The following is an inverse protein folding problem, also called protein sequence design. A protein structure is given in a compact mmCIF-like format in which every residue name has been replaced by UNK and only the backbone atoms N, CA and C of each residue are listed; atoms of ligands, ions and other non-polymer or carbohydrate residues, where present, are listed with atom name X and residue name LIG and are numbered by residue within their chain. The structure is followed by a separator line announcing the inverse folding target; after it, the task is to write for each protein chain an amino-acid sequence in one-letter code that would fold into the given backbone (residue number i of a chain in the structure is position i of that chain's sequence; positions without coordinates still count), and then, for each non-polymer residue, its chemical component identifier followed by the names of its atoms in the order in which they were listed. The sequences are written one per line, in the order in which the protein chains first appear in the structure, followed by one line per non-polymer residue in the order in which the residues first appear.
data_IF_391020516378
#
_entry.id   IF_391020516378
#
_cell.length_a   1.000
_cell.length_b   1.000
_cell.length_c   1.000
_cell.angle_alpha   90.00
_cell.angle_beta   90.00
_cell.angle_gamma   90.00
#
_symmetry.space_group_name_H-M   'P 1'
#
loop_
_entity.id
_entity.type
_entity.pdbx_description
1 polymer ?
#
# COMPACT_ATOMS: atom_id res chain seq x y z
N UNK A 1 17.02 -26.59 -0.40
CA UNK A 1 16.49 -25.85 -0.26
C UNK A 1 15.41 -25.97 -1.37
N UNK A 2 13.70 -25.58 -0.86
CA UNK A 2 12.74 -25.20 -2.32
C UNK A 2 12.66 -24.66 -2.84
N UNK A 3 12.36 -24.07 -4.13
CA UNK A 3 12.22 -23.31 -4.57
C UNK A 3 10.87 -22.38 -4.30
N UNK A 4 10.61 -22.78 -3.25
CA UNK A 4 9.68 -21.76 -2.81
C UNK A 4 9.51 -21.52 -1.73
N UNK A 5 9.86 -19.94 -1.41
CA UNK A 5 9.93 -19.60 0.27
C UNK A 5 9.19 -18.63 -0.02
N UNK A 6 7.65 -18.68 1.39
CA UNK A 6 6.92 -18.47 1.25
C UNK A 6 6.95 -17.09 2.05
N UNK A 7 6.41 -16.05 1.45
CA UNK A 7 6.68 -14.46 1.99
C UNK A 7 5.27 -14.57 3.01
N UNK A 8 4.88 -13.82 3.58
CA UNK A 8 4.45 -13.37 4.48
C UNK A 8 4.89 -12.10 5.53
N UNK A 9 5.73 -11.47 4.40
CA UNK A 9 5.92 -9.92 4.60
C UNK A 9 4.97 -9.01 4.16
N UNK A 10 4.86 -7.62 4.25
CA UNK A 10 4.24 -6.46 3.98
C UNK A 10 4.39 -6.46 2.17
N UNK A 11 4.87 -7.19 1.62
CA UNK A 11 5.42 -6.82 -0.28
C UNK A 11 7.03 -6.95 -0.16
N UNK A 12 7.25 -7.36 -1.04
CA UNK A 12 6.52 -7.61 -2.49
C UNK A 12 5.64 -9.02 -1.80
N UNK A 13 4.97 -9.17 -2.65
CA UNK A 13 3.53 -10.47 -2.24
C UNK A 13 4.25 -11.85 -2.99
N UNK A 14 3.88 -12.63 -2.47
CA UNK A 14 3.80 -13.76 -3.73
C UNK A 14 3.17 -13.74 -5.11
N UNK A 15 4.06 -14.27 -5.77
CA UNK A 15 3.39 -13.88 -7.02
C UNK A 15 2.79 -15.09 -7.70
N UNK A 16 1.43 -15.45 -7.96
CA UNK A 16 0.32 -16.32 -8.58
C UNK A 16 0.97 -17.00 -9.69
N UNK A 17 0.86 -18.16 -10.19
CA UNK A 17 1.71 -18.59 -11.40
C UNK A 17 0.83 -17.94 -12.74
N UNK A 18 -0.40 -18.28 -12.21
CA UNK A 18 -0.83 -17.22 -13.45
C UNK A 18 -0.41 -15.80 -13.85
N UNK A 19 -0.13 -15.00 -12.78
CA UNK A 19 0.51 -13.64 -13.35
C UNK A 19 2.01 -14.05 -13.98
N UNK A 20 2.80 -14.80 -13.46
CA UNK A 20 4.02 -15.47 -13.86
C UNK A 20 4.44 -15.95 -15.09
N UNK A 21 3.48 -16.48 -15.53
CA UNK A 21 3.14 -16.87 -17.10
C UNK A 21 2.83 -15.94 -18.10
N UNK A 22 1.92 -14.91 -17.57
CA UNK A 22 1.71 -13.62 -18.14
C UNK A 22 2.26 -12.65 -18.53
N UNK A 23 4.01 -12.55 -17.25
CA UNK A 23 4.93 -12.29 -17.45
C UNK A 23 5.96 -12.57 -18.38
N UNK A 24 5.78 -13.80 -18.49
CA UNK A 24 6.88 -14.58 -19.17
C UNK A 24 6.15 -14.32 -20.94
N UNK A 25 5.83 -13.71 -21.32
CA UNK A 25 5.25 -13.08 -22.99
C UNK A 25 6.34 -12.77 -23.21
N UNK A 26 6.45 -13.25 -24.57
CA UNK A 26 7.55 -12.97 -25.51
C UNK A 26 7.35 -11.33 -25.52
N UNK A 27 8.78 -10.47 -25.79
CA UNK A 27 8.85 -8.94 -26.02
C UNK A 27 8.52 -8.73 -27.18
N UNK A 28 7.17 -7.29 -27.31
CA UNK A 28 6.93 -6.72 -28.41
C UNK A 28 7.67 -5.65 -28.84
N UNK A 29 8.06 -5.05 -29.50
CA UNK A 29 7.49 -3.52 -30.20
C UNK A 29 6.40 -2.67 -29.48
N UNK A 30 7.28 -1.89 -28.56
CA UNK A 30 6.31 -0.88 -27.63
C UNK A 30 6.22 0.79 -28.96
N UNK A 31 6.58 0.64 -29.83
CA UNK A 31 6.09 1.27 -30.29
C UNK A 31 5.40 1.19 -31.61
N UNK A 32 4.57 -0.56 -32.02
CA UNK A 32 4.16 -0.81 -32.46
C UNK A 32 2.44 -0.63 -32.86
N UNK A 33 1.42 -0.42 -34.03
CA UNK A 33 0.52 -0.33 -34.04
C UNK A 33 -0.35 -0.74 -32.86
N UNK A 34 -0.18 -2.33 -32.22
CA UNK A 34 -0.66 -2.91 -31.24
C UNK A 34 -0.77 -2.76 -30.10
N UNK A 35 0.63 -1.36 -29.50
CA UNK A 35 0.87 -1.45 -28.29
C UNK A 35 -0.65 -0.94 -27.76
N UNK A 36 -1.05 0.37 -27.97
CA UNK A 36 -2.81 0.71 -27.46
C UNK A 36 -3.47 -0.11 -27.12
N UNK A 37 -3.56 -1.51 -27.59
CA UNK A 37 -4.50 -2.55 -27.29
C UNK A 37 -3.84 -3.14 -26.01
N UNK A 38 -2.80 -2.80 -25.32
CA UNK A 38 -2.09 -3.61 -24.33
C UNK A 38 -2.40 -2.30 -23.51
N UNK A 39 -2.24 -1.08 -23.66
CA UNK A 39 -1.32 0.19 -22.18
C UNK A 39 -3.33 0.61 -22.24
N UNK A 40 -3.78 0.79 -23.28
CA UNK A 40 -5.45 1.32 -23.19
C UNK A 40 -6.33 0.80 -22.06
N UNK A 41 -6.66 -0.37 -22.25
CA UNK A 41 -7.56 -1.04 -21.24
C UNK A 41 -6.91 -1.62 -20.09
N UNK A 42 -5.50 -1.00 -19.66
CA UNK A 42 -4.81 -1.52 -18.41
C UNK A 42 -4.97 -0.41 -17.77
N UNK A 43 -4.88 1.11 -18.74
CA UNK A 43 -5.07 2.34 -17.77
C UNK A 43 -6.86 2.21 -17.59
N UNK A 44 -7.38 2.22 -18.24
CA UNK A 44 -9.03 1.71 -17.88
C UNK A 44 -9.11 1.45 -16.77
N UNK A 45 -8.68 -0.27 -16.85
CA UNK A 45 -8.92 -1.01 -15.64
C UNK A 45 -8.63 -0.33 -13.78
N UNK A 46 -7.34 0.18 -14.26
CA UNK A 46 -7.07 0.68 -13.30
C UNK A 46 -7.53 1.55 -12.54
N UNK A 47 -8.84 2.46 -12.59
CA UNK A 47 -10.27 3.69 -12.90
C UNK A 47 -10.74 2.76 -11.81
N UNK A 48 -11.45 2.17 -11.62
CA UNK A 48 -12.39 1.19 -10.76
C UNK A 48 -11.56 0.90 -9.49
N UNK A 49 -10.14 0.02 -9.63
CA UNK A 49 -9.50 -0.02 -8.48
C UNK A 49 -9.50 1.31 -7.21
N UNK A 50 -8.87 2.27 -7.83
CA UNK A 50 -8.67 3.35 -7.52
C UNK A 50 -10.17 4.37 -6.98
N UNK A 51 -11.58 3.79 -7.42
CA UNK A 51 -12.23 4.19 -6.88
C UNK A 51 -12.81 5.73 -7.38
N UNK A 52 -12.02 5.95 -9.19
CA UNK A 52 -12.58 6.97 -9.44
C UNK A 52 -13.12 6.47 -11.32
N UNK A 53 -13.80 7.55 -11.46
CA UNK A 53 -14.28 8.02 -13.08
C UNK A 53 -14.03 8.74 -13.75
N UNK A 54 -13.32 9.98 -12.94
CA UNK A 54 -12.08 11.32 -13.80
C UNK A 54 -11.58 11.67 -13.80
N UNK A 55 -10.64 10.77 -12.63
CA UNK A 55 -8.90 10.70 -12.65
C UNK A 55 -8.26 10.24 -13.66
N UNK A 56 -7.06 10.60 -14.29
CA UNK A 56 -6.44 10.15 -15.02
C UNK A 56 -5.43 9.42 -14.74
N UNK A 57 -4.87 7.66 -15.05
CA UNK A 57 -3.98 7.12 -14.68
C UNK A 57 -3.07 6.76 -15.24
N UNK A 58 -1.61 6.74 -14.66
CA UNK A 58 -0.33 6.59 -15.49
C UNK A 58 0.32 5.21 -14.41
N UNK A 59 1.58 5.52 -15.28
CA UNK A 59 1.98 4.22 -14.78
C UNK A 59 3.43 4.89 -15.50
N UNK A 60 4.63 4.20 -14.05
CA UNK A 60 6.06 5.04 -14.16
C UNK A 60 6.82 3.57 -14.00
N UNK A 61 7.80 3.47 -15.27
CA UNK A 61 8.68 2.58 -14.50
C UNK A 61 9.53 2.85 -13.22
N UNK A 62 8.97 2.31 -12.02
CA UNK A 62 9.74 2.82 -10.56
C UNK A 62 9.12 2.09 -9.49
N UNK A 63 9.07 2.54 -8.33
CA UNK A 63 8.82 1.90 -7.08
C UNK A 63 7.76 2.58 -7.02
N UNK A 64 6.41 2.15 -5.56
CA UNK A 64 5.86 3.72 -5.16
C UNK A 64 6.41 4.72 -4.12
N UNK A 65 7.81 4.66 -3.85
CA UNK A 65 8.79 5.89 -3.92
C UNK A 65 8.84 6.52 -5.10
N UNK A 66 9.21 6.03 -6.45
CA UNK A 66 9.31 6.92 -7.34
C UNK A 66 7.76 8.00 -7.74
N UNK A 67 6.92 6.85 -7.27
CA UNK A 67 5.70 7.74 -7.29
C UNK A 67 5.27 8.90 -6.40
N UNK A 68 6.20 8.50 -5.08
CA UNK A 68 5.71 9.55 -4.23
C UNK A 68 7.06 11.19 -5.11
N UNK A 69 8.00 10.53 -5.32
CA UNK A 69 8.76 11.70 -6.18
C UNK A 69 8.11 12.59 -7.18
N UNK A 70 7.59 11.50 -8.15
CA UNK A 70 6.41 12.11 -9.42
C UNK A 70 5.05 12.67 -8.89
N UNK A 71 4.74 12.23 -7.95
CA UNK A 71 3.97 13.25 -7.05
C UNK A 71 4.42 14.93 -6.69
N UNK A 72 5.16 14.46 -6.10
CA UNK A 72 5.49 16.35 -5.09
C UNK A 72 6.31 17.17 -6.81
N UNK A 73 6.91 16.46 -7.71
CA UNK A 73 7.67 16.90 -8.06
C UNK A 73 6.91 17.95 -9.68
N UNK A 74 5.74 16.84 -10.10
CA UNK A 74 4.62 17.39 -10.54
C UNK A 74 3.25 18.62 -10.48
N UNK A 75 3.52 19.02 -8.85
CA UNK A 75 2.21 19.54 -7.77
C UNK A 75 2.92 20.79 -7.36
N UNK A 76 4.11 20.73 -7.05
CA UNK A 76 4.48 21.68 -6.23
C UNK A 76 6.03 23.04 -6.75
N UNK A 77 6.60 23.62 -6.08
CA UNK A 77 7.29 24.84 -6.42
C UNK A 77 8.26 24.01 -4.95
N UNK A 78 9.79 24.98 -5.18
CA UNK A 78 10.79 24.56 -4.33
C UNK A 78 10.33 25.90 -3.21
N UNK A 79 10.37 25.84 -1.80
CA UNK A 79 10.09 26.62 -0.81
C UNK A 79 8.49 26.69 -0.59
N UNK A 80 7.76 25.76 -1.42
CA UNK A 80 6.37 25.18 -1.30
C UNK A 80 6.14 24.45 -0.04
N UNK A 81 4.99 25.11 1.35
CA UNK A 81 4.75 23.93 1.90
C UNK A 81 3.80 23.20 2.48
N UNK A 82 4.33 22.39 2.73
CA UNK A 82 3.23 20.98 2.59
C UNK A 82 2.73 20.44 4.53
N UNK A 83 1.86 19.61 4.57
CA UNK A 83 1.62 19.20 5.93
C UNK A 83 1.78 17.84 5.48
N UNK A 84 1.98 16.94 7.02
CA UNK A 84 1.86 15.46 6.62
C UNK A 84 1.99 15.12 8.66
N UNK A 85 1.35 14.26 8.60
CA UNK A 85 1.82 13.30 9.91
C UNK A 85 2.13 12.25 9.52
N UNK A 86 3.53 12.56 11.09
CA UNK A 86 4.75 11.22 10.86
C UNK A 86 4.32 10.39 11.76
N UNK A 87 3.72 9.06 11.16
CA UNK A 87 2.53 8.28 11.82
C UNK A 87 3.63 6.97 12.13
N UNK A 88 4.24 6.72 10.94
CA UNK A 88 5.24 5.64 11.15
C UNK A 88 6.80 6.01 10.25
N UNK A 89 7.03 4.69 9.53
CA UNK A 89 8.21 4.50 9.05
C UNK A 89 8.03 5.48 7.15
N UNK A 90 7.14 4.64 6.61
CA UNK A 90 6.79 5.37 5.39
C UNK A 90 6.39 7.06 5.33
N UNK A 91 5.85 7.11 6.11
CA UNK A 91 5.03 8.92 6.48
C UNK A 91 6.43 9.81 6.64
N UNK A 92 6.92 9.12 7.73
CA UNK A 92 8.81 9.79 7.67
C UNK A 92 9.72 9.67 6.14
N UNK A 93 9.81 8.82 5.41
CA UNK A 93 10.60 8.93 4.31
C UNK A 93 9.72 9.87 3.38
N UNK A 94 8.68 9.50 3.36
CA UNK A 94 8.09 11.02 1.89
C UNK A 94 8.42 12.51 3.05
N UNK A 95 8.31 12.50 3.77
CA UNK A 95 8.58 13.60 4.83
C UNK A 95 10.46 14.14 4.10
N UNK A 96 10.89 12.80 4.84
CA UNK A 96 12.44 13.31 3.86
C UNK A 96 12.39 13.70 2.91
N UNK A 97 11.63 13.00 1.84
CA UNK A 97 12.10 13.15 0.57
C UNK A 97 11.18 14.54 0.42
N UNK A 98 10.30 15.00 0.83
CA UNK A 98 9.85 16.53 0.78
C UNK A 98 10.50 17.63 1.04
N UNK A 99 11.54 17.17 2.38
CA UNK A 99 12.71 18.14 2.62
C UNK A 99 13.78 18.26 1.29
N UNK A 100 14.28 16.89 0.98
CA UNK A 100 15.44 16.97 0.05
C UNK A 100 14.94 17.89 -1.03
N UNK A 101 13.74 17.98 -1.23
CA UNK A 101 12.96 18.39 -2.90
C UNK A 101 13.23 19.93 -2.33
N UNK A 102 13.37 20.52 -1.15
CA UNK A 102 13.64 21.87 -0.75
C UNK A 102 12.12 22.06 -0.43
N UNK A 103 10.97 21.14 0.35
CA UNK A 103 9.45 21.89 0.44
C UNK A 103 10.04 22.17 1.67
N UNK A 104 9.32 23.01 2.63
CA UNK A 104 8.83 23.40 3.68
C UNK A 104 7.99 22.38 4.10
N UNK A 105 7.65 21.67 5.68
CA UNK A 105 7.18 20.34 5.99
C UNK A 105 6.75 20.78 7.35
N UNK A 106 5.18 21.26 7.09
CA UNK A 106 4.63 21.04 8.51
C UNK A 106 3.98 19.72 9.41
N UNK A 107 5.40 19.10 10.01
CA UNK A 107 5.29 18.17 10.39
C UNK A 107 4.15 18.01 12.30
N UNK A 108 3.50 16.86 11.80
CA UNK A 108 2.14 16.69 12.89
C UNK A 108 2.97 15.37 13.48
N UNK A 109 3.56 15.09 14.65
CA UNK A 109 4.07 14.57 15.44
C UNK A 109 2.93 13.62 15.86
N UNK A 110 2.80 11.90 15.77
CA UNK A 110 1.90 11.68 16.40
C UNK A 110 2.72 10.15 16.75
N UNK A 111 2.38 9.69 17.70
CA UNK A 111 2.70 8.29 18.17
C UNK A 111 2.74 6.94 17.19
N UNK A 112 3.46 6.43 17.35
CA UNK A 112 3.09 5.12 16.36
C UNK A 112 2.43 4.66 16.97
N UNK A 113 1.29 4.23 15.61
CA UNK A 113 0.14 3.04 15.79
C UNK A 113 -1.05 3.99 15.66
N UNK A 114 -0.71 5.06 16.06
CA UNK A 114 -1.92 6.34 15.77
C UNK A 114 -2.58 6.24 14.48
N UNK A 115 -3.39 6.45 13.70
CA UNK A 115 -3.55 7.14 12.31
C UNK A 115 -3.32 8.99 12.03
N UNK A 116 -3.60 9.17 10.88
CA UNK A 116 -3.45 10.87 10.38
C UNK A 116 -4.29 11.79 11.50
N UNK A 117 -4.32 12.75 11.94
CA UNK A 117 -4.86 13.21 13.05
C UNK A 117 -5.63 14.40 12.12
N UNK A 118 -6.95 13.63 11.49
CA UNK A 118 -7.61 15.62 10.87
C UNK A 118 -7.98 16.25 11.75
N UNK A 119 -8.21 16.30 12.83
CA UNK A 119 -8.37 17.32 13.82
C UNK A 119 -7.32 18.27 13.89
N UNK A 120 -5.71 17.72 13.70
CA UNK A 120 -4.63 18.67 13.63
C UNK A 120 -4.62 19.36 12.46
N UNK A 121 -4.93 18.90 11.19
CA UNK A 121 -4.35 19.00 9.83
C UNK A 121 -6.04 20.23 10.27
N UNK A 122 -7.29 20.34 10.59
CA UNK A 122 -7.79 21.37 10.28
C UNK A 122 -7.48 22.42 10.81
N UNK A 123 -6.79 22.00 12.29
CA UNK A 123 -6.12 23.32 12.93
C UNK A 123 -5.26 23.82 12.08
N UNK A 124 -4.51 23.39 11.22
CA UNK A 124 -3.22 24.22 11.11
C UNK A 124 -3.59 24.67 9.77
N UNK A 125 -4.77 24.02 8.92
CA UNK A 125 -5.29 24.36 7.80
C UNK A 125 -5.91 26.02 7.92
N UNK A 126 -6.73 25.68 8.89
CA UNK A 126 -7.35 26.92 9.63
C UNK A 126 -6.54 28.83 9.66
N UNK A 127 -5.48 27.99 9.91
CA UNK A 127 -4.66 29.00 10.71
C UNK A 127 -3.83 29.75 9.81
N UNK A 128 -3.62 29.16 8.39
CA UNK A 128 -3.45 29.13 6.74
C UNK A 128 -4.39 30.43 6.49
N UNK A 129 -4.02 31.64 6.93
CA UNK A 129 -4.84 32.92 6.13
C UNK A 129 -4.46 33.41 4.64
N UNK A 130 -2.98 33.20 4.76
CA UNK A 130 -2.42 33.25 3.26
C UNK A 130 -2.10 32.30 2.50
N UNK A 131 -2.79 31.09 2.53
CA UNK A 131 -2.31 29.32 1.92
C UNK A 131 -1.26 29.35 1.33
N UNK A 132 -0.58 29.54 2.34
CA UNK A 132 1.13 29.33 1.86
C UNK A 132 0.91 27.71 2.61
N UNK A 133 0.21 26.64 2.80
CA UNK A 133 -0.02 24.66 2.30
C UNK A 133 -0.85 24.89 0.93
N UNK A 134 0.44 23.98 0.58
CA UNK A 134 0.03 23.47 -1.06
C UNK A 134 -0.40 22.39 -1.15
N UNK A 135 -0.32 21.36 -0.21
CA UNK A 135 -0.60 19.93 -0.31
C UNK A 135 -0.71 19.60 1.31
N UNK A 136 -2.04 18.33 1.99
CA UNK A 136 -1.59 17.49 2.84
C UNK A 136 -1.45 16.14 2.25
N UNK A 137 -0.15 15.51 2.80
CA UNK A 137 0.12 14.20 2.47
C UNK A 137 -0.59 12.97 3.06
N UNK A 138 -0.96 12.15 2.71
CA UNK A 138 -1.05 11.30 3.97
C UNK A 138 -1.12 10.16 3.57
N UNK A 139 -0.05 8.96 3.99
CA UNK A 139 -0.07 7.54 4.62
C UNK A 139 -1.49 6.72 4.47
N UNK A 140 -2.09 6.18 3.49
CA UNK A 140 -3.93 5.64 4.16
C UNK A 140 -3.27 3.99 4.43
N UNK A 141 -2.56 3.94 4.20
CA UNK A 141 -1.48 2.44 5.10
C UNK A 141 -0.44 2.54 5.40
N UNK A 142 0.00 3.05 6.80
CA UNK A 142 1.33 2.63 7.08
C UNK A 142 2.07 1.44 7.66
N UNK A 143 2.65 1.07 6.39
CA UNK A 143 3.00 -0.58 6.65
C UNK A 143 3.74 -0.87 8.05
N UNK A 144 4.75 0.20 8.32
CA UNK A 144 5.45 -0.28 9.29
C UNK A 144 4.49 -0.47 10.58
N UNK A 145 3.42 -0.03 11.04
CA UNK A 145 2.85 0.22 12.17
C UNK A 145 1.76 -0.44 12.09
N UNK A 146 0.92 -1.25 11.16
CA UNK A 146 -0.31 -2.04 10.87
C UNK A 146 -1.41 -0.84 10.67
N UNK A 147 -1.12 0.54 10.50
CA UNK A 147 -2.22 1.29 10.72
C UNK A 147 -2.80 2.11 9.37
N UNK A 148 -4.08 1.68 9.36
CA UNK A 148 -5.10 2.50 8.12
C UNK A 148 -5.66 3.99 8.74
N UNK A 149 -5.10 4.48 7.89
CA UNK A 149 -5.79 5.71 8.08
C UNK A 149 -7.12 6.53 7.37
N UNK A 150 -7.60 6.97 8.22
CA UNK A 150 -8.90 7.74 7.42
C UNK A 150 -8.47 8.91 6.38
N UNK A 151 -8.72 8.28 5.68
CA UNK A 151 -8.70 9.45 4.04
C UNK A 151 -9.56 10.41 4.18
N UNK A 152 -10.85 10.12 3.97
CA UNK A 152 -12.26 10.71 4.33
C UNK A 152 -12.17 11.48 5.26
N UNK A 153 -12.07 10.95 6.64
CA UNK A 153 -11.70 12.38 7.80
C UNK A 153 -11.03 13.16 7.52
N UNK A 154 -9.74 13.17 6.83
CA UNK A 154 -8.89 14.38 6.70
C UNK A 154 -9.49 15.34 5.25
N UNK A 155 -10.00 14.33 4.52
CA UNK A 155 -10.70 15.57 3.41
C UNK A 155 -11.80 16.28 3.96
N UNK A 156 -12.16 15.83 4.99
CA UNK A 156 -13.31 16.54 5.89
C UNK A 156 -13.04 17.68 6.58
N UNK A 157 -11.59 17.72 7.27
CA UNK A 157 -10.97 18.64 7.78
C UNK A 157 -10.71 19.64 6.62
N UNK A 158 -9.81 19.22 5.62
CA UNK A 158 -9.79 20.29 4.84
C UNK A 158 -10.93 21.22 4.14
N UNK A 159 -11.81 20.26 3.48
CA UNK A 159 -13.15 21.03 3.58
C UNK A 159 -13.78 22.26 4.60
N UNK A 160 -13.61 21.52 5.97
CA UNK A 160 -14.54 22.46 6.88
C UNK A 160 -13.02 23.97 7.25
N UNK A 161 -12.02 23.36 6.82
CA UNK A 161 -11.33 24.82 6.76
C UNK A 161 -11.38 25.55 5.51
N UNK A 162 -12.36 25.56 4.65
CA UNK A 162 -12.23 25.83 3.13
C UNK A 162 -10.73 25.97 2.14
N UNK A 163 -10.18 24.63 2.59
CA UNK A 163 -8.45 25.61 2.13
C UNK A 163 -8.57 24.86 0.97
N UNK A 164 -7.67 25.77 -0.29
CA UNK A 164 -7.40 24.97 -1.39
C UNK A 164 -6.10 24.05 -1.49
N UNK A 165 -5.96 23.77 -0.94
CA UNK A 165 -4.65 22.59 -0.54
C UNK A 165 -5.00 20.99 -1.05
N UNK A 166 -4.03 20.72 -2.08
CA UNK A 166 -4.19 19.32 -3.04
C UNK A 166 -3.96 18.02 -1.45
N UNK A 167 -4.60 16.88 -1.87
CA UNK A 167 -4.65 16.05 -0.72
C UNK A 167 -4.20 15.01 -1.58
N UNK A 168 -2.86 14.51 -1.23
CA UNK A 168 -2.12 13.72 -1.60
C UNK A 168 -1.68 12.31 -1.00
N UNK A 169 -1.88 11.28 -1.48
CA UNK A 169 -2.29 9.76 -0.66
C UNK A 169 -1.39 8.79 -1.67
N UNK A 170 -0.51 8.05 -0.52
CA UNK A 170 -0.24 6.93 -0.50
C UNK A 170 -0.75 5.95 -0.16
N UNK A 171 -1.38 5.36 -1.36
CA UNK A 171 -1.58 3.83 -0.59
C UNK A 171 -1.17 2.56 -1.59
N UNK A 172 0.21 2.62 -1.61
CA UNK A 172 1.09 1.68 -2.21
C UNK A 172 0.73 0.30 -1.30
N UNK A 173 0.39 0.30 -0.06
CA UNK A 173 0.24 -0.53 0.52
C UNK A 173 -1.28 -1.19 0.70
N UNK A 174 -2.09 -0.39 0.29
CA UNK A 174 -3.73 -0.52 0.56
C UNK A 174 -4.53 -0.66 -0.72
N UNK A 175 -3.80 0.03 -1.77
CA UNK A 175 -4.61 -0.12 -3.44
C UNK A 175 -4.86 -1.44 -3.44
N UNK A 176 -5.98 -2.00 -4.00
CA UNK A 176 -6.75 -3.58 -4.64
C UNK A 176 -6.79 -4.62 -3.50
N UNK A 177 -7.02 -3.74 -1.81
CA UNK A 177 -6.43 -4.62 -0.65
C UNK A 177 -7.60 -4.02 0.29
N UNK A 178 -7.37 -2.81 0.37
CA UNK A 178 -8.43 -2.54 0.70
C UNK A 178 -9.34 -1.40 0.23
N UNK A 179 -10.41 -0.92 0.57
CA UNK A 179 -11.52 -0.08 0.27
C UNK A 179 -10.98 1.10 -0.46
N UNK A 180 -10.91 1.70 -1.68
CA UNK A 180 -10.08 3.28 -2.00
C UNK A 180 -11.21 3.69 -2.33
N UNK A 181 -11.44 5.11 -1.93
CA UNK A 181 -12.57 5.71 -2.87
C UNK A 181 -11.87 7.67 -3.53
N UNK A 182 -11.37 7.57 -4.34
CA UNK A 182 -10.45 8.67 -4.90
C UNK A 182 -11.52 10.00 -5.10
N UNK A 183 -12.60 9.20 -6.12
CA UNK A 183 -13.76 10.52 -6.08
C UNK A 183 -14.17 11.24 -5.03
N UNK A 184 -14.77 9.97 -3.91
CA UNK A 184 -15.92 10.44 -2.81
C UNK A 184 -14.76 11.28 -1.88
N UNK A 185 -13.39 10.80 -1.84
CA UNK A 185 -12.47 11.42 -1.02
C UNK A 185 -11.88 12.72 -1.33
N UNK A 186 -12.26 12.78 -2.47
CA UNK A 186 -11.70 14.00 -3.05
C UNK A 186 -9.87 14.03 -2.97
N UNK A 187 -9.39 13.00 -3.50
CA UNK A 187 -8.07 12.86 -3.50
C UNK A 187 -7.60 13.08 -4.47
N UNK A 188 -6.58 14.26 -4.95
CA UNK A 188 -5.95 14.59 -6.03
C UNK A 188 -5.36 14.05 -6.27
N UNK A 189 -3.69 13.66 -5.81
CA UNK A 189 -3.15 12.37 -6.31
C UNK A 189 -3.16 11.21 -5.19
N UNK A 190 -3.44 9.73 -5.74
CA UNK A 190 -2.83 8.51 -5.28
C UNK A 190 -2.03 7.72 -5.74
N UNK A 191 -1.23 7.40 -5.24
CA UNK A 191 0.09 6.34 -5.47
C UNK A 191 -0.11 4.97 -5.10
N UNK A 192 0.11 4.10 -5.90
CA UNK A 192 0.31 2.83 -5.60
C UNK A 192 1.65 1.93 -6.09
N UNK A 193 1.91 0.71 -5.59
CA UNK A 193 3.04 -0.10 -6.46
C UNK A 193 2.61 -1.40 -6.66
N UNK A 194 3.51 -2.19 -7.70
CA UNK A 194 2.90 -3.17 -8.59
C UNK A 194 3.00 -4.70 -7.89
N UNK A 195 3.96 -4.10 -6.39
CA UNK A 195 4.52 -5.35 -5.57
C UNK A 195 3.49 -6.23 -4.52
N UNK A 196 2.49 -4.93 -4.60
CA UNK A 196 1.37 -5.22 -3.21
C UNK A 196 0.43 -5.95 -3.67
N UNK A 197 -1.04 -5.18 -3.59
CA UNK A 197 -2.38 -5.40 -4.04
C UNK A 197 -2.05 -6.10 -5.22
N UNK A 198 -1.29 -5.72 -6.03
CA UNK A 198 -1.51 -6.07 -7.93
C UNK A 198 -0.47 -7.41 -8.02
N UNK A 199 -0.09 -8.39 -7.41
CA UNK A 199 0.47 -9.40 -7.08
C UNK A 199 1.53 -9.34 -8.16
N UNK A 200 2.37 -8.62 -8.49
CA UNK A 200 3.26 -8.87 -9.37
C UNK A 200 4.63 -8.21 -9.09
N UNK A 201 5.23 -8.38 -9.88
CA UNK A 201 7.43 -8.20 -9.23
C UNK A 201 6.79 -6.52 -9.24
N UNK A 202 7.91 -6.22 -8.21
CA UNK A 202 8.30 -4.54 -8.34
C UNK A 202 9.03 -4.09 -9.72
N UNK A 203 8.55 -2.64 -9.60
CA UNK A 203 9.18 -2.10 -11.18
C UNK A 203 7.59 -1.22 -11.64
N UNK A 204 6.67 -0.62 -11.44
CA UNK A 204 6.00 -0.08 -11.45
C UNK A 204 5.32 1.12 -10.74
N UNK A 205 5.54 2.32 -10.36
CA UNK A 205 4.68 3.15 -9.92
C UNK A 205 3.55 3.78 -10.34
N UNK A 206 2.22 3.01 -9.91
CA UNK A 206 1.39 3.82 -10.66
C UNK A 206 0.34 4.55 -9.47
N UNK A 207 -0.15 5.31 -10.52
CA UNK A 207 -0.88 6.91 -10.12
C UNK A 207 -2.30 6.95 -10.37
N UNK A 208 -3.11 7.66 -10.05
CA UNK A 208 -4.37 8.22 -10.54
C UNK A 208 -4.40 9.80 -10.08
N UNK A 209 -4.32 10.66 -11.20
CA UNK A 209 -4.19 12.06 -11.01
C UNK A 209 -5.38 12.90 -11.44
N UNK A 210 -6.11 13.47 -10.41
CA UNK A 210 -7.57 14.64 -10.66
C UNK A 210 -7.27 15.82 -11.53
N UNK A 211 -8.43 15.98 -12.28
CA UNK A 211 -8.16 17.60 -13.09
C UNK A 211 -7.73 18.33 -11.83
N UNK A 212 -7.87 18.90 -10.95
CA UNK A 212 -7.35 20.24 -9.89
C UNK A 212 -5.62 19.79 -9.95
N UNK A 213 -5.19 18.19 -9.43
CA UNK A 213 -3.47 18.10 -9.67
C UNK A 213 -2.89 18.50 -11.06
N UNK A 214 -4.18 18.49 -12.12
CA UNK A 214 -3.58 18.75 -13.32
C UNK A 214 -3.54 19.81 -14.00
N UNK A 215 -4.32 20.83 -12.87
CA UNK A 215 -4.21 22.08 -13.13
C UNK A 215 -3.10 22.83 -12.17
N UNK A 216 -2.63 22.08 -11.93
CA UNK A 216 -1.60 22.71 -11.09
C UNK A 216 0.01 22.48 -10.79
N UNK A 217 -0.32 21.90 -11.93
CA UNK A 217 1.26 21.02 -12.76
C UNK A 217 1.79 22.66 -13.45
N UNK A 218 0.72 22.98 -13.71
CA UNK A 218 0.93 24.38 -14.15
C UNK A 218 1.73 25.38 -14.05
N UNK A 219 1.51 25.60 -12.34
CA UNK A 219 1.78 26.35 -11.38
C UNK A 219 3.08 26.19 -10.81
N UNK A 220 3.38 24.81 -11.05
CA UNK A 220 4.55 23.91 -10.61
C UNK A 220 6.25 23.99 -11.06
N UNK A 221 7.20 24.13 -9.94
CA UNK A 221 8.27 24.75 -10.42
C UNK A 221 9.58 23.19 -10.32
N UNK A 222 9.35 22.51 -9.48
CA UNK A 222 10.00 21.95 -8.78
C UNK A 222 10.47 20.87 -10.48
N UNK A 223 12.02 20.80 -10.38
CA UNK A 223 12.51 20.07 -11.37
C UNK A 223 12.33 18.49 -11.82
N UNK A 224 11.66 18.57 -12.76
CA UNK A 224 10.90 17.12 -13.35
C UNK A 224 11.79 17.01 -15.26
N UNK A 225 11.52 15.48 -15.47
CA UNK A 225 12.20 15.01 -16.67
C UNK A 225 11.42 13.64 -16.43
N UNK A 226 12.29 12.67 -15.87
CA UNK A 226 11.72 11.31 -16.20
C UNK A 226 10.11 11.00 -15.52
N UNK A 227 9.58 11.53 -14.80
CA UNK A 227 8.08 12.01 -14.19
C UNK A 227 7.73 12.79 -14.48
N UNK A 228 7.66 13.26 -15.67
CA UNK A 228 6.80 14.57 -16.32
C UNK A 228 5.39 13.58 -16.63
N UNK A 229 4.42 14.44 -15.73
CA UNK A 229 3.20 13.91 -15.98
C UNK A 229 2.18 14.44 -16.71
N UNK A 230 3.02 15.57 -17.65
CA UNK A 230 2.36 16.06 -18.95
C UNK A 230 2.78 15.09 -20.05
N UNK A 231 4.00 14.61 -20.36
CA UNK A 231 4.58 13.69 -21.24
C UNK A 231 3.95 12.65 -21.30
N UNK A 232 3.87 11.86 -19.59
CA UNK A 232 3.24 10.72 -19.43
C UNK A 232 1.89 10.87 -20.77
N UNK A 233 1.02 11.82 -19.70
CA UNK A 233 -0.86 11.92 -20.15
C UNK A 233 -0.64 12.06 -22.15
N UNK A 234 0.21 12.79 -22.63
CA UNK A 234 0.72 12.84 -23.83
C UNK A 234 0.76 12.17 -24.24
N UNK A 235 1.76 11.18 -24.56
CA UNK A 235 1.45 9.73 -24.63
C UNK A 235 0.67 8.90 -24.61
N UNK A 236 0.41 8.66 -23.23
CA UNK A 236 -0.75 7.59 -23.24
C UNK A 236 -1.92 7.99 -24.07
N UNK A 237 -2.51 8.99 -24.09
CA UNK A 237 -3.85 9.78 -24.87
C UNK A 237 -3.89 9.25 -26.09
N UNK A 238 -2.16 8.95 -27.15
CA UNK A 238 -2.21 8.78 -27.87
C UNK A 238 -2.00 7.35 -28.24
N UNK A 239 -2.07 6.61 -27.37
CA UNK A 239 -1.92 4.78 -27.38
C UNK A 239 -0.30 4.57 -26.95
N UNK A 240 0.53 5.44 -26.40
CA UNK A 240 1.99 5.18 -26.62
C UNK A 240 2.51 5.38 -25.42
N UNK A 241 4.04 5.63 -24.74
CA UNK A 241 4.52 5.77 -23.94
C UNK A 241 6.02 6.39 -24.21
N UNK A 242 5.98 7.68 -23.54
CA UNK A 242 7.15 8.76 -23.27
C UNK A 242 8.83 8.08 -23.78
N UNK A 243 8.99 6.58 -23.29
CA UNK A 243 10.40 6.08 -23.46
C UNK A 243 9.65 4.61 -23.30
N UNK A 244 10.70 3.63 -23.16
CA UNK A 244 10.25 2.02 -22.65
C UNK A 244 9.88 2.12 -21.95
N UNK A 245 9.04 1.36 -21.32
CA UNK A 245 7.77 0.79 -20.71
C UNK A 245 7.97 -0.23 -20.53
N UNK A 246 8.03 -0.92 -19.00
CA UNK A 246 8.17 -2.72 -18.82
C UNK A 246 6.62 -3.83 -18.95
N UNK A 247 7.51 -3.77 -20.29
CA UNK A 247 6.18 -4.49 -20.81
C UNK A 247 5.82 -5.97 -20.27
N UNK A 248 6.87 -6.65 -19.86
CA UNK A 248 6.39 -7.60 -19.17
C UNK A 248 5.81 -7.54 -17.53
N UNK A 249 5.71 -6.41 -17.26
CA UNK A 249 5.26 -5.94 -15.74
C UNK A 249 3.66 -5.53 -16.52
N UNK A 250 3.67 -5.08 -17.87
CA UNK A 250 2.44 -4.41 -17.95
C UNK A 250 1.13 -5.67 -18.33
N UNK A 251 1.96 -6.62 -19.21
CA UNK A 251 1.63 -8.03 -18.93
C UNK A 251 0.81 -8.85 -17.77
N UNK A 252 1.97 -8.71 -17.00
CA UNK A 252 1.39 -8.86 -15.65
C UNK A 252 0.16 -8.38 -15.41
N UNK A 253 0.46 -6.64 -15.03
CA UNK A 253 -0.56 -6.00 -14.65
C UNK A 253 -1.82 -5.86 -15.33
N UNK A 254 -2.10 -5.95 -16.46
CA UNK A 254 -3.44 -6.30 -17.43
C UNK A 254 -4.15 -7.96 -16.74
N UNK A 255 -3.03 -8.80 -16.08
CA UNK A 255 -3.64 -10.19 -15.98
C UNK A 255 -4.18 -9.93 -14.36
N UNK A 256 -3.79 -9.42 -13.50
CA UNK A 256 -3.61 -8.95 -12.18
C UNK A 256 -5.42 -8.32 -12.49
N UNK A 257 -5.38 -7.35 -13.00
CA UNK A 257 -6.89 -6.53 -12.78
C UNK A 257 -7.80 -7.50 -13.57
N UNK A 258 -7.61 -8.42 -14.12
CA UNK A 258 -8.52 -9.40 -14.86
C UNK A 258 -8.92 -9.97 -13.68
N UNK A 259 -7.35 -10.82 -12.90
CA UNK A 259 -8.07 -11.50 -11.67
C UNK A 259 -8.89 -11.07 -10.62
N UNK A 260 -8.50 -9.42 -10.49
CA UNK A 260 -9.36 -8.78 -9.64
C UNK A 260 -10.93 -8.20 -9.90
N UNK A 261 -10.85 -8.57 -10.99
CA UNK A 261 -12.09 -8.18 -11.80
C UNK A 261 -12.90 -9.73 -11.65
N UNK A 262 -12.33 -10.61 -11.99
CA UNK A 262 -13.07 -11.78 -11.62
C UNK A 262 -13.57 -12.36 -10.30
N UNK A 263 -12.72 -11.82 -9.33
CA UNK A 263 -13.11 -11.79 -7.97
C UNK A 263 -14.15 -10.77 -7.45
N UNK A 264 -13.98 -9.70 -8.04
CA UNK A 264 -14.93 -8.26 -7.68
C UNK A 264 -14.06 -8.03 -6.47
N UNK A 265 -13.73 -6.59 -6.48
CA UNK A 265 -12.98 -5.95 -5.55
C UNK A 265 -13.44 -5.77 -4.15
N UNK A 266 -14.98 -6.40 -3.97
CA UNK A 266 -15.59 -6.18 -2.51
C UNK A 266 -15.09 -7.92 -2.20
N UNK A 267 -15.48 -8.63 -2.62
CA UNK A 267 -14.76 -10.04 -2.74
C UNK A 267 -13.41 -9.99 -1.84
N UNK A 268 -12.30 -9.20 -3.15
CA UNK A 268 -10.85 -9.23 -2.35
C UNK A 268 -10.76 -8.55 -1.33
N UNK A 269 -11.82 -7.40 -0.96
CA UNK A 269 -11.49 -6.58 0.22
C UNK A 269 -12.09 -7.31 1.31
N UNK A 270 -13.13 -7.96 1.71
CA UNK A 270 -13.46 -9.10 2.37
C UNK A 270 -12.54 -10.16 2.66
N UNK A 271 -12.04 -10.58 1.40
CA UNK A 271 -11.23 -11.65 1.86
C UNK A 271 -9.72 -11.33 2.80
N UNK A 272 -9.11 -10.42 1.72
CA UNK A 272 -7.74 -9.48 2.84
C UNK A 272 -8.83 -9.31 4.45
N UNK A 273 -9.71 -9.02 4.64
CA UNK A 273 -10.38 -8.54 6.26
C UNK A 273 -10.47 -9.34 6.95
N UNK A 274 -10.72 -11.05 6.33
CA UNK A 274 -11.03 -11.96 6.75
C UNK A 274 -9.66 -12.79 7.27
N UNK A 275 -8.54 -12.84 6.16
CA UNK A 275 -7.39 -12.85 6.52
C UNK A 275 -6.41 -12.17 7.75
N UNK A 276 -6.80 -11.28 7.68
CA UNK A 276 -6.28 -10.16 8.62
C UNK A 276 -6.92 -10.40 10.15
N UNK A 277 -8.06 -10.66 10.02
CA UNK A 277 -8.64 -11.01 11.05
C UNK A 277 -8.50 -12.27 12.33
N UNK A 278 -8.19 -13.40 10.98
CA UNK A 278 -7.75 -14.59 11.55
C UNK A 278 -5.83 -14.47 12.45
N UNK A 279 -5.15 -13.49 11.47
CA UNK A 279 -4.02 -13.39 12.18
C UNK A 279 -4.15 -12.42 13.98
N UNK A 280 -5.17 -11.40 13.36
CA UNK A 280 -5.42 -11.09 14.98
C UNK A 280 -5.71 -11.69 16.47
N UNK A 281 -6.55 -12.83 16.00
CA UNK A 281 -7.13 -14.05 16.63
C UNK A 281 -6.04 -14.69 17.12
N UNK A 282 -5.18 -15.17 16.14
CA UNK A 282 -3.59 -15.99 16.36
C UNK A 282 -2.76 -14.93 17.52
N UNK A 283 -2.34 -13.85 17.06
CA UNK A 283 -2.07 -12.45 18.02
C UNK A 283 -2.71 -12.70 19.48
N UNK A 284 -3.97 -12.48 19.68
CA UNK A 284 -4.48 -12.58 20.83
C UNK A 284 -4.46 -13.63 21.31
N UNK A 285 -4.40 -15.12 20.86
CA UNK A 285 -4.04 -16.19 21.34
C UNK A 285 -2.54 -16.24 22.25
N UNK A 286 -1.27 -15.75 21.72
CA UNK A 286 -0.27 -15.64 21.90
C UNK A 286 -0.13 -14.54 23.04
N UNK A 287 -0.93 -14.16 23.01
CA UNK A 287 -1.07 -12.88 24.23
C UNK A 287 -0.04 -11.80 23.95
N UNK A 288 0.39 -11.46 22.52
CA UNK A 288 1.09 -10.47 21.71
C UNK A 288 0.12 -9.46 21.80
N UNK A 289 0.66 -7.96 21.40
CA UNK A 289 -0.10 -6.67 21.00
C UNK A 289 0.26 -6.25 19.52
N UNK A 290 -0.84 -6.05 18.74
CA UNK A 290 -0.78 -4.94 17.86
C UNK A 290 -0.20 -3.71 18.74
N UNK A 291 0.77 -2.96 17.42
CA UNK A 291 1.19 -1.80 17.10
C UNK A 291 0.09 -0.89 16.88
N UNK A 292 -0.81 -1.29 16.15
CA UNK A 292 -1.82 -0.26 16.22
C UNK A 292 -2.62 -0.07 17.58
N UNK A 293 -3.20 0.98 17.76
CA UNK A 293 -4.02 1.37 19.02
C UNK A 293 -5.03 1.18 19.26
N UNK A 294 -6.02 1.12 17.97
CA UNK A 294 -7.43 0.81 18.25
C UNK A 294 -7.92 0.15 17.42
N UNK A 295 -8.85 -0.66 17.17
CA UNK A 295 -9.40 -1.59 16.00
C UNK A 295 -9.82 -0.86 14.93
N UNK A 296 -10.08 0.70 15.21
CA UNK A 296 -10.82 0.96 13.52
C UNK A 296 -8.94 2.01 12.85
N UNK A 297 -8.25 1.25 13.27
CA UNK A 297 -6.95 1.75 13.13
C UNK A 297 -6.38 0.44 11.96
N UNK A 298 -6.91 -0.66 12.39
CA UNK A 298 -6.06 -2.07 11.90
C UNK A 298 -6.23 -2.38 10.32
N UNK A 299 -4.98 -2.18 10.15
CA UNK A 299 -4.64 -2.88 8.87
C UNK A 299 -5.07 -3.66 8.07
N UNK A 300 -5.87 -4.46 7.35
CA UNK A 300 -6.53 -5.49 6.83
C UNK A 300 -5.22 -5.93 5.75
N UNK A 301 -3.97 -5.32 5.77
CA UNK A 301 -2.99 -5.84 4.48
C UNK A 301 -1.64 -6.14 5.07
N UNK A 302 -1.40 -5.53 6.23
CA UNK A 302 -0.19 -6.24 7.04
C UNK A 302 -0.57 -5.85 9.17
N UNK A 303 -0.30 -7.10 9.91
CA UNK A 303 -0.38 -6.91 11.12
C UNK A 303 1.35 -6.77 11.93
N UNK A 304 1.20 -5.62 12.10
CA UNK A 304 2.96 -5.33 13.19
C UNK A 304 2.56 -5.64 14.38
N UNK A 305 3.82 -6.67 15.28
CA UNK A 305 2.89 -7.18 16.57
C UNK A 305 4.52 -6.72 17.42
N UNK A 306 3.96 -6.76 18.44
CA UNK A 306 5.42 -6.12 19.52
C UNK A 306 5.45 -7.77 20.14
N UNK A 307 6.59 -7.74 20.35
CA UNK A 307 7.19 -8.98 21.20
C UNK A 307 7.85 -8.46 22.71
N UNK A 308 7.49 -9.75 23.47
CA UNK A 308 8.05 -9.28 24.51
C UNK A 308 9.17 -8.46 24.82
N UNK A 309 9.65 -7.14 26.13
CA UNK A 309 10.95 -6.75 26.17
C UNK A 309 12.04 -7.64 25.92
N UNK A 310 11.79 -8.87 26.16
CA UNK A 310 13.45 -9.86 26.68
C UNK A 310 13.37 -10.28 25.27
N UNK A 311 12.60 -10.25 24.08
CA UNK A 311 13.09 -10.92 22.92
C UNK A 311 13.41 -9.65 21.54
N UNK A 312 14.27 -10.16 21.09
CA UNK A 312 14.59 -9.39 20.00
C UNK A 312 13.61 -9.91 18.98
N UNK A 313 12.85 -8.84 17.74
CA UNK A 313 11.69 -9.12 16.97
C UNK A 313 12.68 -9.65 15.70
N UNK A 314 14.03 -9.38 15.81
CA UNK A 314 14.71 -9.70 14.60
C UNK A 314 15.34 -10.97 14.73
N UNK A 315 15.72 -11.89 16.13
CA UNK A 315 15.83 -13.26 15.98
C UNK A 315 15.01 -13.84 15.55
N UNK A 316 13.67 -13.92 16.14
CA UNK A 316 12.48 -14.17 15.63
C UNK A 316 12.22 -14.81 14.14
N UNK A 317 12.59 -13.48 12.98
CA UNK A 317 12.13 -13.60 11.72
C UNK A 317 13.55 -14.37 11.00
N UNK A 318 14.71 -14.16 11.67
CA UNK A 318 16.15 -15.00 11.12
C UNK A 318 15.71 -16.16 11.12
N UNK A 319 15.39 -16.77 12.63
CA UNK A 319 15.10 -17.59 12.75
C UNK A 319 13.92 -18.58 11.76
N UNK A 320 12.99 -17.76 11.66
CA UNK A 320 12.15 -18.56 10.74
C UNK A 320 12.47 -18.39 9.66
N UNK A 321 13.19 -17.93 8.92
CA UNK A 321 13.78 -17.93 8.15
C UNK A 321 15.14 -18.86 7.49
N UNK A 322 15.80 -19.06 8.49
CA UNK A 322 16.89 -20.05 8.67
C UNK A 322 16.45 -21.72 8.80
N UNK A 323 15.86 -21.86 9.85
CA UNK A 323 15.05 -22.30 10.45
C UNK A 323 14.13 -23.55 9.04
N UNK A 324 13.08 -22.68 8.99
CA UNK A 324 12.13 -23.13 8.09
C UNK A 324 11.21 -22.43 6.59
N UNK A 325 12.65 -21.72 5.93
CA UNK A 325 12.50 -21.05 4.71
C UNK A 325 11.34 -20.28 4.37
N UNK A 326 11.08 -19.25 5.63
CA UNK A 326 9.72 -18.29 5.74
C UNK A 326 9.97 -17.03 5.87
N UNK A 327 9.49 -16.07 5.22
CA UNK A 327 9.97 -15.03 5.67
C UNK A 327 8.63 -14.08 5.89
N UNK A 328 8.84 -13.20 7.29
CA UNK A 328 8.31 -12.73 7.94
C UNK A 328 8.70 -10.70 7.84
N UNK A 329 8.26 -10.63 8.25
CA UNK A 329 8.83 -8.80 8.00
C UNK A 329 9.23 -8.10 9.28
N UNK A 330 10.48 -7.62 9.40
CA UNK A 330 11.42 -7.16 10.27
C UNK A 330 10.49 -5.76 10.74
N UNK A 331 10.21 -5.44 12.22
CA UNK A 331 10.21 -3.69 12.78
C UNK A 331 11.50 -3.07 11.73
N UNK A 332 10.54 -1.79 11.32
CA UNK A 332 11.36 -0.55 11.05
C UNK A 332 10.96 0.47 12.15
N UNK A 333 12.23 1.43 11.40
CA UNK A 333 12.96 2.20 12.47
C UNK A 333 12.41 2.05 13.98
N UNK A 334 11.86 2.90 14.82
CA UNK A 334 11.66 3.08 16.00
C UNK A 334 11.21 1.64 16.59
N UNK A 335 10.59 0.64 15.34
CA UNK A 335 9.84 -0.84 15.95
C UNK A 335 10.78 -2.10 15.42
N UNK A 336 12.12 -1.78 15.17
CA UNK A 336 13.34 -2.63 15.06
C UNK A 336 13.74 -2.95 16.39
N UNK A 337 13.78 -4.30 15.98
CA UNK A 337 14.45 -5.45 17.46
C UNK A 337 12.68 -5.54 18.51
N UNK A 338 11.69 -4.69 18.34
CA UNK A 338 10.58 -4.80 19.45
C UNK A 338 9.61 -4.98 19.02
N UNK A 339 9.18 -5.18 17.30
CA UNK A 339 8.21 -5.53 16.74
C UNK A 339 8.38 -6.33 15.24
N UNK A 340 7.86 -7.06 14.98
CA UNK A 340 7.53 -7.82 13.88
C UNK A 340 6.53 -7.91 13.15
N UNK A 341 6.46 -8.28 11.60
CA UNK A 341 5.63 -7.76 10.96
C UNK A 341 4.92 -9.25 10.38
N UNK A 342 3.36 -9.44 9.81
CA UNK A 342 2.40 -10.41 9.16
C UNK A 342 2.13 -9.54 8.07
N UNK A 343 2.31 -9.97 7.20
CA UNK A 343 1.74 -9.75 5.61
C UNK A 343 0.36 -10.55 5.44
N UNK A 344 -0.73 -10.01 5.01
CA UNK A 344 -1.45 -10.89 4.75
C UNK A 344 -2.25 -10.41 3.18
N UNK A 345 -1.39 -9.77 2.78
CA UNK A 345 -1.59 -9.30 1.05
C UNK A 345 -1.29 -9.86 0.28
N UNK A 346 -2.09 -9.56 -1.28
CA UNK A 346 -2.37 -10.26 -2.30
C UNK A 346 -2.91 -11.41 -2.47
N UNK A 347 -2.64 -12.84 -2.86
CA UNK A 347 -3.32 -13.68 -3.04
C UNK A 347 -3.06 -14.80 -2.06
N UNK A 348 -2.99 -14.50 -1.42
CA UNK A 348 -2.83 -15.37 -0.11
C UNK A 348 -4.65 -16.31 0.36
N UNK A 349 -4.60 -17.59 0.68
CA UNK A 349 -5.38 -18.26 1.21
C UNK A 349 -5.44 -18.54 3.00
N UNK A 350 -6.47 -18.91 3.27
CA UNK A 350 -6.67 -19.52 4.92
C UNK A 350 -5.82 -20.47 4.94
N UNK A 351 -5.20 -21.53 3.85
CA UNK A 351 -4.23 -22.74 4.51
C UNK A 351 -2.60 -22.16 4.11
N UNK A 352 -2.55 -21.24 3.08
CA UNK A 352 -1.25 -20.49 3.44
C UNK A 352 -1.11 -19.61 4.85
N UNK A 353 -2.35 -18.69 4.93
CA UNK A 353 -1.97 -18.02 6.43
C UNK A 353 -1.79 -19.02 7.80
N UNK A 354 -2.04 -20.16 7.77
CA UNK A 354 -2.21 -21.23 8.78
C UNK A 354 -1.04 -21.97 8.38
N UNK A 355 -0.44 -22.10 7.07
CA UNK A 355 0.94 -22.46 7.38
C UNK A 355 1.75 -21.22 7.87
N UNK A 356 1.98 -20.15 7.63
CA UNK A 356 2.49 -19.21 8.04
C UNK A 356 2.37 -19.11 9.56
N UNK A 357 1.14 -19.39 10.45
CA UNK A 357 1.28 -19.22 11.72
C UNK A 357 2.15 -19.90 12.43
N UNK A 358 1.61 -21.35 12.22
CA UNK A 358 2.35 -22.60 12.49
C UNK A 358 3.64 -22.27 12.53
N UNK A 359 4.38 -22.02 10.93
CA UNK A 359 5.96 -21.93 11.23
C UNK A 359 6.04 -20.17 12.40
N UNK A 360 5.41 -19.75 12.37
CA UNK A 360 5.99 -18.52 13.37
C UNK A 360 6.02 -19.34 14.73
N UNK A 361 4.64 -19.87 15.05
CA UNK A 361 4.66 -20.59 16.52
C UNK A 361 5.80 -21.36 16.80
N UNK A 362 5.92 -22.29 15.81
CA UNK A 362 7.54 -23.03 16.28
C UNK A 362 8.87 -22.65 16.23
N UNK A 363 8.61 -20.91 15.15
CA UNK A 363 9.73 -20.25 15.84
C UNK A 363 10.23 -19.79 17.34
N UNK A 364 9.11 -19.16 17.24
CA UNK A 364 8.59 -18.60 18.60
C UNK A 364 8.76 -19.40 19.59
N UNK A 365 8.63 -21.17 19.57
CA UNK A 365 8.81 -22.03 20.44
C UNK A 365 10.12 -22.54 20.32
N UNK A 366 11.25 -22.11 19.36
CA UNK A 366 12.44 -22.85 19.28
C UNK A 366 13.39 -21.36 20.08
N UNK A 367 12.54 -20.59 20.51
CA UNK A 367 12.94 -19.27 20.82
C UNK A 367 12.43 -19.00 22.29
N UNK A 368 12.03 -19.63 22.67
CA UNK A 368 11.30 -19.87 24.41
C UNK A 368 10.38 -18.68 24.76
N UNK A 369 9.65 -18.17 23.38
CA UNK A 369 8.39 -17.35 23.65
C UNK A 369 7.53 -18.14 24.82
N UNK A 370 7.11 -17.27 25.72
CA UNK A 370 6.04 -18.03 26.41
C UNK A 370 4.30 -17.84 25.77
N UNK A 371 4.88 -18.43 24.94
CA UNK A 371 3.72 -18.93 24.02
C UNK A 371 3.07 -20.45 23.80
N UNK A 372 1.41 -20.91 24.24
CA UNK A 372 1.42 -22.18 24.10
C UNK A 372 1.69 -22.87 22.63
N UNK A 373 1.98 -23.58 22.21
CA UNK A 373 2.15 -24.26 20.89
C UNK A 373 0.65 -24.59 20.06
N UNK A 374 0.40 -24.30 18.95
CA UNK A 374 -0.76 -24.38 18.31
C UNK A 374 -2.24 -23.47 18.38
N UNK A 375 -1.84 -22.76 19.69
CA UNK A 375 -2.87 -21.81 19.98
C UNK A 375 -3.35 -20.69 19.27
N UNK A 376 -2.35 -19.96 18.38
CA UNK A 376 -2.33 -19.31 17.44
C UNK A 376 -3.16 -19.70 16.39
N UNK A 377 -2.68 -20.91 15.83
CA UNK A 377 -3.21 -21.72 14.81
C UNK A 377 -4.68 -22.24 15.09
N UNK A 378 -4.51 -22.48 16.16
CA UNK A 378 -6.53 -22.91 16.46
C UNK A 378 -7.21 -21.96 16.76
N UNK A 379 -7.22 -20.84 16.78
CA UNK A 379 -8.03 -19.45 16.89
C UNK A 379 -8.04 -19.10 15.89
N UNK A 380 -7.33 -19.24 14.75
CA UNK A 380 -7.04 -18.63 13.08
C UNK A 380 -7.96 -19.62 12.68
N UNK A 381 -7.35 -20.86 12.75
CA UNK A 381 -8.56 -21.88 12.18
C UNK A 381 -9.78 -21.94 12.46
N UNK A 382 -10.20 -21.45 14.01
CA UNK A 382 -11.59 -21.62 14.29
C UNK A 382 -12.45 -20.42 13.70
N UNK A 383 -11.92 -19.31 13.83
CA UNK A 383 -12.36 -18.20 12.78
C UNK A 383 -12.37 -18.31 11.65
N UNK A 384 -11.10 -18.67 10.81
CA UNK A 384 -11.58 -18.89 9.22
C UNK A 384 -13.02 -20.12 9.05
N UNK A 385 -12.92 -21.04 9.73
CA UNK A 385 -14.12 -22.06 9.76
C UNK A 385 -15.75 -21.29 9.80
N UNK A 386 -15.93 -20.17 11.09
CA UNK A 386 -17.05 -19.83 11.59
C UNK A 386 -17.37 -18.84 9.96
N UNK A 387 -16.41 -18.17 9.92
CA UNK A 387 -16.37 -16.98 8.83
C UNK A 387 -16.00 -17.54 7.60
N UNK A 388 -16.27 -18.61 6.69
CA UNK A 388 -16.16 -18.59 5.56
C UNK A 388 -17.51 -18.71 4.76
N UNK A 389 -17.70 -17.99 3.42
CA UNK A 389 -18.07 -17.99 2.43
C UNK A 389 -19.11 -18.68 2.27
N UNK A 390 -20.11 -18.23 2.48
CA UNK A 390 -21.67 -19.65 1.96
C UNK A 390 -21.20 -20.05 0.22
N UNK A 391 -20.93 -21.28 0.15
CA UNK A 391 -20.63 -22.06 -0.79
C UNK A 391 -21.09 -22.43 -2.05
N UNK A 392 -22.70 -21.56 -2.44
CA UNK A 392 -23.63 -21.66 -2.92
C UNK A 392 -23.06 -20.22 -4.02
N UNK A 393 -22.21 -19.61 -4.27
CA UNK A 393 -21.60 -18.43 -5.06
C UNK A 393 -20.42 -19.26 -5.95
N UNK A 394 -19.44 -20.26 -5.72
CA UNK A 394 -18.38 -20.70 -6.36
C UNK A 394 -19.17 -21.74 -7.51
N UNK A 395 -19.82 -22.24 -7.54
CA UNK A 395 -20.55 -23.58 -8.35
C UNK A 395 -21.79 -22.52 -9.60
N UNK A 396 -21.20 -21.39 -9.85
CA UNK A 396 -21.89 -20.60 -11.45
C UNK A 396 -20.85 -20.25 -11.89
#
# INVERSE_FOLDING_TARGET
MSDQNPLFIPGPTNVPDRLRRAMDAQTRDHRSPDFAELLVPVLADLKPVFGTKEAETLIFPASGTGGWEATISNVLSAGDTVVMARNGMFSHRWIDMCQRHGLNVEIIECEWGAGAPADKIEALLSRDNVREIKAVLVTHNETATGVCSDVGAVRSAIDAASHPALLLVDCVSSLASIPFQMDEWGVDIAVAGSQKGFMIGSGMAILAVSQKAINAIEDASLPRAYFDIPDMLAATRSGGYPYTPPLQLLYGLRESLKMLAEEGLDNVFARHQRLAEGVRKAVSAWGLKLVAKAPELYSNTVSAIYTPPEFDSNDLTQHAFHAYDVSFGVGLGQLHGKAFRIGHLGSLTDVMMLSGLATLEMAMADLSYPIELGSGVAAAQSYFRQSRPDDRRIAA
#
